data_IF_439778479433
#
_entry.id   IF_439778479433
#
_cell.length_a   1.000
_cell.length_b   1.000
_cell.length_c   1.000
_cell.angle_alpha   90.00
_cell.angle_beta   90.00
_cell.angle_gamma   90.00
#
_symmetry.space_group_name_H-M   'P 1'
#
loop_
_entity.id
_entity.type
_entity.pdbx_description
1 polymer ?
#
# COMPACT_ATOMS: atom_id res chain seq x y z
N UNK A 1 22.54 -13.29 -1.52
CA UNK A 1 21.06 -13.90 -1.02
C UNK A 1 20.20 -13.02 -1.79
N UNK A 2 19.32 -13.44 -2.16
CA UNK A 2 18.09 -12.82 -2.84
C UNK A 2 16.91 -12.67 -1.14
N UNK A 3 16.67 -11.06 -1.87
CA UNK A 3 15.56 -11.01 -0.74
C UNK A 3 14.27 -10.22 -1.48
N UNK A 4 13.27 -10.49 -0.45
CA UNK A 4 11.75 -10.27 -1.78
C UNK A 4 10.94 -9.44 -0.58
N UNK A 5 9.87 -8.33 -0.98
CA UNK A 5 9.17 -7.50 -0.30
C UNK A 5 8.14 -8.05 -0.32
N UNK A 6 7.50 -8.94 1.28
CA UNK A 6 6.54 -9.41 1.33
C UNK A 6 5.32 -7.66 1.62
N UNK A 7 4.22 -8.06 0.63
CA UNK A 7 3.56 -7.13 1.18
C UNK A 7 1.96 -8.02 2.02
N UNK A 8 1.83 -9.02 2.11
CA UNK A 8 0.53 -9.42 2.59
C UNK A 8 1.05 -11.05 3.08
N UNK A 9 0.28 -11.09 4.52
CA UNK A 9 0.63 -12.79 5.32
C UNK A 9 -1.14 -12.81 5.42
N UNK A 10 -1.65 -13.52 4.56
CA UNK A 10 -3.39 -14.22 5.02
C UNK A 10 -2.73 -15.77 5.70
N UNK A 11 -3.31 -15.61 6.76
CA UNK A 11 -3.83 -17.05 7.43
C UNK A 11 -4.61 -17.54 7.09
N UNK A 12 -5.26 -18.96 7.59
CA UNK A 12 -6.12 -19.61 7.20
C UNK A 12 -7.13 -19.49 5.90
N UNK A 13 -6.05 -19.57 4.76
CA UNK A 13 -6.41 -19.44 3.13
C UNK A 13 -6.91 -20.72 3.04
N UNK A 14 -8.27 -20.74 2.35
CA UNK A 14 -8.80 -22.04 1.40
C UNK A 14 -8.58 -22.08 0.06
N UNK A 15 -8.44 -20.94 -0.60
CA UNK A 15 -8.34 -20.58 -1.86
C UNK A 15 -7.59 -20.76 -2.86
N UNK A 16 -6.27 -20.55 -1.73
CA UNK A 16 -5.07 -20.95 -2.51
C UNK A 16 -4.15 -22.03 -2.63
N UNK A 17 -5.26 -23.05 -2.89
CA UNK A 17 -4.62 -24.65 -2.93
C UNK A 17 -4.77 -25.42 -1.87
N UNK A 18 -5.40 -26.64 -1.77
CA UNK A 18 -5.83 -27.30 -1.00
C UNK A 18 -5.71 -27.23 0.35
N UNK A 19 -6.43 -27.01 1.30
CA UNK A 19 -6.38 -27.88 2.72
C UNK A 19 -6.49 -25.98 3.00
N UNK A 20 -6.02 -25.76 4.47
CA UNK A 20 -5.92 -24.88 5.28
C UNK A 20 -4.69 -23.99 5.36
N UNK A 21 -4.22 -22.84 4.61
CA UNK A 21 -3.01 -22.86 3.98
C UNK A 21 -2.39 -21.11 4.38
N UNK A 22 -1.22 -20.63 5.38
CA UNK A 22 -0.88 -19.66 5.59
C UNK A 22 -0.13 -19.22 3.80
N UNK A 23 -0.87 -18.13 2.98
CA UNK A 23 -0.38 -17.17 1.48
C UNK A 23 0.44 -16.22 2.15
N UNK A 24 1.57 -16.42 1.78
CA UNK A 24 3.01 -15.38 1.93
C UNK A 24 2.75 -14.17 0.37
N UNK A 25 2.57 -13.37 0.38
CA UNK A 25 2.62 -12.44 -1.01
C UNK A 25 3.31 -11.55 -1.34
N UNK A 26 4.22 -11.53 -2.43
CA UNK A 26 5.60 -10.84 -2.80
C UNK A 26 5.19 -10.19 -3.84
N UNK A 27 5.67 -8.56 -3.91
CA UNK A 27 6.16 -7.82 -4.54
C UNK A 27 6.55 -7.95 -6.07
N UNK A 28 6.63 -7.23 -7.13
CA UNK A 28 7.50 -7.78 -8.23
C UNK A 28 7.09 -8.64 -8.79
N UNK A 29 5.38 -9.17 -8.99
CA UNK A 29 4.87 -10.11 -9.85
C UNK A 29 4.71 -9.38 -11.77
N UNK A 30 5.80 -10.69 -12.65
CA UNK A 30 6.40 -10.01 -14.00
C UNK A 30 4.71 -10.40 -14.27
N UNK A 31 3.97 -10.50 -14.38
CA UNK A 31 2.56 -11.14 -15.03
C UNK A 31 1.62 -9.53 -15.23
N UNK A 32 0.49 -9.39 -15.45
CA UNK A 32 -0.32 -8.70 -15.97
C UNK A 32 -1.45 -8.96 -16.66
N UNK A 33 -2.07 -9.85 -16.01
CA UNK A 33 -3.07 -10.31 -16.20
C UNK A 33 -4.66 -9.04 -15.94
N UNK A 34 -5.31 -10.00 -17.12
CA UNK A 34 -6.75 -9.01 -17.02
C UNK A 34 -7.52 -8.99 -15.62
N UNK A 35 -7.16 -10.01 -15.30
CA UNK A 35 -8.36 -10.00 -13.75
C UNK A 35 -7.08 -10.08 -13.02
N UNK A 36 -6.10 -9.60 -12.68
CA UNK A 36 -5.45 -9.70 -11.67
C UNK A 36 -5.75 -9.44 -9.76
N UNK A 37 -6.17 -10.47 -9.64
CA UNK A 37 -6.12 -10.86 -7.91
C UNK A 37 -5.35 -9.90 -7.30
N UNK A 38 -4.25 -9.68 -7.66
CA UNK A 38 -3.49 -8.95 -6.60
C UNK A 38 -2.44 -8.30 -7.29
N UNK A 39 -3.08 -6.83 -7.51
CA UNK A 39 -2.55 -5.73 -8.85
C UNK A 39 -1.16 -4.79 -8.00
N UNK A 40 -1.81 -4.76 -6.96
CA UNK A 40 -0.76 -4.34 -5.74
C UNK A 40 0.65 -4.94 -5.81
N UNK A 41 0.70 -6.45 -6.15
CA UNK A 41 2.15 -7.17 -6.63
C UNK A 41 3.03 -6.66 -7.33
N UNK A 42 2.12 -5.82 -8.46
CA UNK A 42 3.39 -5.66 -9.74
C UNK A 42 4.11 -4.77 -9.84
N UNK A 43 4.47 -3.78 -8.95
CA UNK A 43 5.35 -2.85 -8.39
C UNK A 43 6.10 -3.77 -7.42
N UNK A 44 7.78 -3.23 -7.74
CA UNK A 44 8.73 -3.65 -6.64
C UNK A 44 8.72 -3.12 -5.82
N UNK A 45 8.61 -1.65 -5.68
CA UNK A 45 8.70 -0.94 -4.37
C UNK A 45 7.96 -1.30 -3.27
N UNK A 46 7.81 -0.60 -2.25
CA UNK A 46 6.71 -0.33 -1.36
C UNK A 46 5.60 0.24 -2.07
N UNK A 47 4.47 0.55 -1.46
CA UNK A 47 3.45 1.48 -2.09
C UNK A 47 2.30 2.10 -0.74
N UNK A 48 2.05 3.32 -0.83
CA UNK A 48 0.96 4.00 0.45
C UNK A 48 0.15 3.31 -0.03
N UNK A 49 -0.11 2.80 1.34
CA UNK A 49 -2.02 2.16 1.64
C UNK A 49 -2.24 2.82 2.45
N UNK A 50 -3.43 3.28 2.57
CA UNK A 50 -4.70 4.20 3.37
C UNK A 50 -6.48 3.68 3.08
N UNK A 51 -6.39 3.00 4.61
CA UNK A 51 -7.39 2.80 5.30
C UNK A 51 -8.13 3.77 6.25
N UNK A 52 -8.98 4.45 5.12
CA UNK A 52 -9.99 5.65 5.37
C UNK A 52 -10.82 5.39 7.02
N UNK A 53 -11.26 4.07 6.59
CA UNK A 53 -12.31 3.60 8.03
C UNK A 53 -11.24 3.61 9.56
N UNK A 54 -9.92 3.82 9.28
CA UNK A 54 -8.89 3.91 10.76
C UNK A 54 -8.32 5.03 11.21
N UNK A 55 -8.62 6.21 9.83
CA UNK A 55 -8.38 7.89 10.01
C UNK A 55 -8.98 8.48 10.81
N UNK A 56 -8.50 8.58 12.09
CA UNK A 56 -9.20 9.65 12.61
C UNK A 56 -8.99 11.07 12.49
N UNK A 57 -9.03 11.17 11.26
CA UNK A 57 -8.60 13.06 10.64
C UNK A 57 -7.80 14.01 11.48
N UNK A 58 -6.71 13.32 12.20
CA UNK A 58 -5.79 13.91 13.03
C UNK A 58 -4.85 14.93 12.07
N UNK A 59 -4.99 14.91 10.70
CA UNK A 59 -4.29 16.03 10.02
C UNK A 59 -2.56 15.98 10.13
N UNK A 60 -1.94 15.40 10.49
CA UNK A 60 -0.13 15.03 11.07
C UNK A 60 -0.03 14.51 9.41
N UNK A 61 -0.44 13.70 8.33
CA UNK A 61 -0.16 12.97 7.35
C UNK A 61 0.29 14.50 6.46
N UNK A 62 -0.42 15.26 6.51
CA UNK A 62 -1.06 16.17 5.95
C UNK A 62 0.49 17.75 6.20
N UNK A 63 0.68 17.40 7.48
CA UNK A 63 1.57 18.45 7.80
C UNK A 63 3.31 18.00 7.42
N UNK A 64 3.42 16.75 7.48
CA UNK A 64 4.97 16.17 7.58
C UNK A 64 5.24 15.48 5.83
N UNK A 65 4.22 15.77 5.36
CA UNK A 65 4.27 15.54 3.80
C UNK A 65 4.94 16.82 3.13
N UNK A 66 6.52 16.52 2.88
CA UNK A 66 7.48 17.49 2.38
C UNK A 66 7.36 18.17 1.22
N UNK A 67 7.10 17.51 -0.14
CA UNK A 67 6.42 17.68 -1.26
C UNK A 67 4.67 18.15 -1.39
N UNK A 68 3.82 18.04 -0.08
CA UNK A 68 2.73 18.67 -0.61
C UNK A 68 1.63 17.59 -1.54
N UNK A 69 2.57 16.29 -1.46
CA UNK A 69 1.70 15.28 -2.30
C UNK A 69 0.30 15.12 -1.30
N UNK A 70 0.79 15.06 0.05
CA UNK A 70 -0.39 14.71 0.74
C UNK A 70 -1.11 16.04 1.07
N UNK A 71 -2.29 16.52 0.89
CA UNK A 71 -2.75 17.55 1.65
C UNK A 71 -4.51 17.63 1.64
N UNK A 72 -5.19 18.53 2.20
CA UNK A 72 -6.06 19.29 1.83
C UNK A 72 -6.59 20.10 0.75
N UNK A 73 -7.57 19.85 0.34
CA UNK A 73 -8.01 20.57 -0.61
C UNK A 73 -9.82 20.67 -0.84
N UNK A 74 -10.33 21.76 -0.60
CA UNK A 74 -11.61 21.72 -0.82
C UNK A 74 -12.25 20.62 0.79
N UNK A 75 -11.86 20.83 1.48
CA UNK A 75 -12.33 20.38 2.80
C UNK A 75 -11.91 18.90 2.65
N UNK A 76 -11.37 18.40 1.14
CA UNK A 76 -11.10 16.72 1.06
C UNK A 76 -9.68 16.51 1.10
N UNK A 77 -9.36 15.16 1.45
CA UNK A 77 -7.84 14.66 1.83
C UNK A 77 -7.57 14.37 0.17
N UNK A 78 -6.36 14.70 -0.24
CA UNK A 78 -5.72 14.53 -1.73
C UNK A 78 -4.86 14.10 -1.59
N UNK A 79 -4.15 12.67 -2.22
CA UNK A 79 -3.21 12.30 -2.54
C UNK A 79 -3.09 12.12 -3.98
N UNK A 80 -1.65 13.15 -4.46
CA UNK A 80 -1.30 13.69 -5.49
C UNK A 80 0.06 12.30 -5.79
N UNK A 81 -0.22 11.68 -6.46
CA UNK A 81 0.77 10.51 -6.74
C UNK A 81 2.61 11.35 -7.47
N UNK A 82 1.80 11.92 -8.32
CA UNK A 82 3.15 12.52 -9.38
C UNK A 82 4.14 13.34 -8.38
N UNK A 83 3.79 14.12 -7.22
CA UNK A 83 4.04 14.92 -6.28
C UNK A 83 4.97 13.94 -5.76
N UNK A 84 4.80 12.69 -5.08
CA UNK A 84 5.09 11.83 -4.20
C UNK A 84 6.31 11.59 -3.91
N UNK A 85 6.91 11.93 -3.31
CA UNK A 85 8.32 11.40 -3.21
C UNK A 85 8.78 10.08 -2.65
N UNK A 86 7.69 9.65 -1.94
CA UNK A 86 8.00 8.05 -1.55
C UNK A 86 9.32 8.47 -0.43
N UNK A 87 8.95 9.51 0.31
CA UNK A 87 10.06 9.39 1.61
C UNK A 87 9.09 8.67 2.83
N UNK A 88 8.08 8.46 3.08
CA UNK A 88 7.17 7.77 3.88
C UNK A 88 7.13 8.12 5.09
N UNK A 89 7.33 9.54 5.51
CA UNK A 89 6.49 10.05 7.08
C UNK A 89 5.33 10.05 6.99
N UNK A 90 4.76 10.39 6.03
CA UNK A 90 2.87 10.17 6.28
C UNK A 90 2.75 8.72 6.92
N UNK A 91 3.14 8.45 6.47
CA UNK A 91 3.15 6.34 7.38
C UNK A 91 4.20 6.32 8.27
N UNK A 92 5.33 7.01 9.15
CA UNK A 92 5.53 6.99 10.40
C UNK A 92 4.27 7.28 11.35
N UNK A 93 3.65 8.23 11.06
CA UNK A 93 2.41 9.04 11.80
C UNK A 93 1.05 8.82 11.98
N UNK A 94 0.98 7.74 11.04
CA UNK A 94 -0.78 7.15 10.59
C UNK A 94 -0.46 5.35 11.05
#
# INVERSE_FOLDING_TARGET
>A
MLKGLIFDIKKFAVHDGPGIRTTVFMKGCPLRCAWCHNPESWKREPEILYYGQRCIGCEKCFEVCPSGALRIEDGKRVYDRDRCRHCYKCVEVC
#
